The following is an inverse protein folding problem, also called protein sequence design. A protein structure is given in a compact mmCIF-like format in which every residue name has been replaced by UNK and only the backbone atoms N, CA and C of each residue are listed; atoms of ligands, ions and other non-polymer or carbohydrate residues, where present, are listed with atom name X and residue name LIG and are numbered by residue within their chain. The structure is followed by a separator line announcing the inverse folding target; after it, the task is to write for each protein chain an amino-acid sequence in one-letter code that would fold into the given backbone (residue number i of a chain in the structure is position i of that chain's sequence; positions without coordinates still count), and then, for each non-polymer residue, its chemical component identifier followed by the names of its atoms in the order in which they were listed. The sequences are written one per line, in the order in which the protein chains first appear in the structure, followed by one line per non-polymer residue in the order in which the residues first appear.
data_IF_316681785825
#
_entry.id   IF_316681785825
#
_cell.length_a   1.000
_cell.length_b   1.000
_cell.length_c   1.000
_cell.angle_alpha   90.00
_cell.angle_beta   90.00
_cell.angle_gamma   90.00
#
_symmetry.space_group_name_H-M   'P 1'
#
loop_
_entity.id
_entity.type
_entity.pdbx_description
1 polymer ?
#
# COMPACT_ATOMS: atom_id res chain seq x y z
N UNK A 1 14.04 13.53 -2.04
CA UNK A 1 13.64 13.64 -0.74
C UNK A 1 12.62 13.76 -0.21
N UNK A 2 11.80 12.81 -0.38
CA UNK A 2 9.86 13.12 -0.23
C UNK A 2 10.14 13.60 1.37
N UNK A 3 9.54 14.75 1.60
CA UNK A 3 9.52 15.23 3.04
C UNK A 3 8.13 14.42 3.33
N UNK A 4 8.69 13.41 4.30
CA UNK A 4 7.45 13.10 5.33
C UNK A 4 7.25 13.90 6.20
N UNK A 5 6.48 14.73 5.62
CA UNK A 5 5.59 15.60 6.67
C UNK A 5 4.53 14.60 7.93
N UNK A 6 5.16 15.52 9.25
CA UNK A 6 4.10 14.10 10.33
C UNK A 6 2.83 15.07 9.77
N UNK A 7 2.23 14.12 9.93
CA UNK A 7 0.50 14.62 9.54
C UNK A 7 0.02 15.80 10.94
N UNK A 8 -0.73 16.64 10.98
CA UNK A 8 -1.21 17.35 11.57
C UNK A 8 -2.61 16.46 12.76
N UNK A 9 -2.45 16.00 13.45
CA UNK A 9 -3.52 14.69 14.30
C UNK A 9 -4.37 15.55 15.23
N UNK A 10 -3.63 17.29 15.70
CA UNK A 10 -4.42 17.81 16.68
C UNK A 10 -5.88 17.90 16.48
N UNK A 11 -6.08 17.92 15.71
CA UNK A 11 -8.14 18.09 15.76
C UNK A 11 -8.52 16.91 15.28
N UNK A 12 -7.99 15.70 15.24
CA UNK A 12 -8.36 14.37 15.12
C UNK A 12 -9.27 13.74 16.62
N UNK A 13 -10.61 12.77 16.20
CA UNK A 13 -10.81 12.17 17.33
C UNK A 13 -9.66 11.44 18.09
N UNK A 14 -9.55 10.67 18.97
CA UNK A 14 -9.20 10.11 19.66
C UNK A 14 -9.48 8.23 18.85
N UNK A 15 -8.27 7.90 18.52
CA UNK A 15 -8.20 6.54 17.45
C UNK A 15 -8.33 5.27 18.69
N UNK A 16 -7.92 5.49 20.08
CA UNK A 16 -8.26 4.32 20.83
C UNK A 16 -9.34 3.67 20.89
N UNK A 17 -10.88 4.41 20.86
CA UNK A 17 -11.91 4.10 21.15
C UNK A 17 -12.43 3.27 19.83
N UNK A 18 -12.24 3.43 18.70
CA UNK A 18 -11.84 2.63 17.26
C UNK A 18 -11.12 1.56 17.14
N UNK A 19 -10.34 1.43 18.03
CA UNK A 19 -9.52 0.47 18.03
C UNK A 19 -9.94 -0.57 19.29
N UNK A 20 -10.27 -0.10 19.91
CA UNK A 20 -10.72 -0.90 21.46
C UNK A 20 -11.50 -2.66 21.07
N UNK A 21 -12.73 -2.42 20.00
CA UNK A 21 -13.12 -3.48 19.62
C UNK A 21 -12.63 -4.88 19.27
N UNK A 22 -11.62 -3.95 18.34
CA UNK A 22 -10.27 -4.70 17.59
C UNK A 22 -9.72 -5.70 18.65
N UNK A 23 -9.49 -4.83 19.58
CA UNK A 23 -8.11 -5.40 20.87
C UNK A 23 -9.64 -6.43 21.04
N UNK A 24 -10.70 -5.95 22.28
CA UNK A 24 -11.29 -6.90 22.50
C UNK A 24 -11.53 -8.53 21.94
N UNK A 25 -11.85 -8.41 20.31
CA UNK A 25 -11.56 -9.44 19.65
C UNK A 25 -10.64 -10.47 19.62
N UNK A 26 -9.48 -9.45 19.28
CA UNK A 26 -8.40 -10.40 19.34
C UNK A 26 -7.80 -11.11 20.86
N UNK A 27 -8.44 -10.38 22.17
CA UNK A 27 -7.86 -10.83 23.68
C UNK A 27 -8.61 -11.74 23.59
N UNK A 28 -9.71 -11.90 23.22
CA UNK A 28 -11.33 -12.98 23.27
C UNK A 28 -10.76 -14.29 22.32
N UNK A 29 -10.05 -14.03 21.15
CA UNK A 29 -9.41 -15.11 20.21
C UNK A 29 -8.26 -16.13 20.69
N UNK A 30 -7.56 -15.18 21.84
CA UNK A 30 -6.31 -15.39 22.46
C UNK A 30 -6.66 -16.20 23.67
N UNK A 31 -7.59 -15.81 24.33
CA UNK A 31 -8.18 -16.54 25.70
C UNK A 31 -8.99 -18.20 24.97
N UNK A 32 -9.69 -17.86 24.25
CA UNK A 32 -10.03 -19.25 23.34
C UNK A 32 -9.44 -20.15 22.79
N UNK A 33 -8.16 -19.92 22.59
CA UNK A 33 -7.32 -20.54 22.08
C UNK A 33 -5.88 -21.01 23.65
N UNK A 34 -5.83 -20.53 24.49
CA UNK A 34 -5.41 -20.74 25.43
C UNK A 34 -3.90 -19.79 25.38
N UNK A 35 -3.64 -18.96 24.36
CA UNK A 35 -2.53 -18.20 23.79
C UNK A 35 -2.06 -17.47 24.82
N UNK A 36 -0.75 -16.93 24.79
CA UNK A 36 -0.48 -15.64 25.80
C UNK A 36 -1.14 -14.28 24.61
N UNK A 37 -1.42 -13.33 24.93
CA UNK A 37 -1.74 -12.21 24.54
C UNK A 37 -0.31 -11.61 23.67
N UNK A 38 -0.11 -12.06 22.43
CA UNK A 38 1.18 -11.86 22.42
C UNK A 38 1.17 -11.93 20.49
N UNK A 39 1.89 -10.73 19.79
CA UNK A 39 1.93 -11.16 18.39
C UNK A 39 2.95 -12.35 17.51
N UNK A 40 3.05 -12.64 18.78
CA UNK A 40 4.19 -14.29 18.50
C UNK A 40 2.98 -15.73 18.88
N UNK A 41 2.05 -14.88 19.16
CA UNK A 41 1.04 -15.81 19.57
C UNK A 41 0.20 -16.02 18.02
N UNK A 42 -0.22 -14.82 17.55
CA UNK A 42 -0.40 -14.68 15.91
C UNK A 42 -0.14 -15.63 14.78
N UNK A 43 1.21 -16.13 15.31
CA UNK A 43 1.59 -16.99 14.14
C UNK A 43 1.56 -18.33 14.60
N UNK A 44 0.78 -18.46 15.72
CA UNK A 44 -0.02 -19.92 16.29
C UNK A 44 -1.11 -19.99 15.89
N UNK A 45 -2.00 -18.80 15.17
CA UNK A 45 -3.30 -18.92 14.61
C UNK A 45 -2.69 -19.60 12.99
N UNK A 46 -1.93 -19.22 12.72
CA UNK A 46 -1.76 -20.14 11.48
C UNK A 46 -1.03 -21.53 11.73
N UNK A 47 -0.94 -21.90 12.59
CA UNK A 47 -0.36 -22.91 13.13
C UNK A 47 -1.34 -24.23 13.31
N UNK A 48 -2.98 -23.88 14.02
CA UNK A 48 -3.91 -24.32 14.53
C UNK A 48 -4.72 -24.61 13.67
N UNK A 49 -5.32 -23.55 12.26
CA UNK A 49 -5.89 -24.05 10.93
C UNK A 49 -5.69 -24.85 10.42
N UNK A 50 -4.45 -25.39 10.44
CA UNK A 50 -3.91 -26.93 9.93
C UNK A 50 -4.77 -27.86 10.81
N UNK A 51 -5.56 -28.24 11.65
CA UNK A 51 -5.69 -29.42 12.47
C UNK A 51 -7.08 -29.14 12.19
N UNK A 52 -7.76 -28.50 11.71
CA UNK A 52 -9.71 -29.12 11.18
C UNK A 52 -9.87 -28.31 9.98
N UNK A 53 -9.42 -28.96 8.60
CA UNK A 53 -9.15 -28.69 7.15
C UNK A 53 -8.76 -27.52 7.03
N UNK A 54 -7.76 -27.66 5.92
CA UNK A 54 -6.41 -27.24 5.17
C UNK A 54 -8.01 -25.96 4.87
N UNK A 55 -7.87 -24.92 5.60
CA UNK A 55 -8.79 -23.70 5.21
C UNK A 55 -7.43 -23.29 4.54
N UNK A 56 -8.02 -23.37 2.51
CA UNK A 56 -6.71 -22.74 1.50
C UNK A 56 -6.21 -21.28 2.06
N UNK A 57 -7.03 -20.69 2.85
CA UNK A 57 -5.98 -19.25 3.03
C UNK A 57 -5.10 -19.35 4.25
N UNK A 58 -4.02 -18.50 4.31
CA UNK A 58 -3.34 -17.72 5.39
C UNK A 58 -4.29 -16.79 5.86
N UNK A 59 -5.66 -17.11 6.34
CA UNK A 59 -6.30 -16.55 6.83
C UNK A 59 -7.11 -15.69 7.76
N UNK A 60 -6.24 -15.89 8.62
CA UNK A 60 -6.72 -15.21 10.24
C UNK A 60 -6.22 -14.19 10.21
N UNK A 61 -4.90 -13.84 9.69
CA UNK A 61 -4.01 -12.56 9.78
C UNK A 61 -3.87 -11.53 8.67
N UNK A 62 -4.10 -12.17 7.70
CA UNK A 62 -5.12 -11.94 6.77
C UNK A 62 -5.91 -11.02 6.84
N UNK A 63 -7.52 -11.77 7.35
CA UNK A 63 -8.72 -11.41 8.05
C UNK A 63 -8.12 -9.66 8.85
N UNK A 64 -7.35 -10.11 9.81
CA UNK A 64 -7.15 -8.97 10.73
C UNK A 64 -6.76 -8.09 10.10
N UNK A 65 -5.64 -7.89 9.09
CA UNK A 65 -5.25 -6.50 8.60
C UNK A 65 -6.45 -6.11 7.72
N UNK A 66 -7.50 -7.02 7.23
CA UNK A 66 -8.49 -6.29 6.34
C UNK A 66 -9.67 -5.80 7.44
N UNK A 67 -9.68 -5.86 8.67
CA UNK A 67 -10.62 -5.88 9.47
C UNK A 67 -9.81 -4.89 10.63
N UNK A 68 -8.32 -4.30 10.70
CA UNK A 68 -8.13 -3.49 10.68
C UNK A 68 -8.30 -2.19 9.85
N UNK A 69 -7.41 -2.39 8.98
CA UNK A 69 -7.94 -1.58 7.46
C UNK A 69 -9.50 -0.90 7.35
N UNK A 70 -10.56 -1.72 7.14
CA UNK A 70 -11.68 -1.31 7.50
C UNK A 70 -12.22 -0.79 8.79
N UNK A 71 -11.69 -1.04 9.85
CA UNK A 71 -12.25 0.17 11.15
C UNK A 71 -11.27 1.76 10.82
N UNK A 72 -10.16 1.49 10.75
CA UNK A 72 -9.37 2.71 10.26
C UNK A 72 -10.24 3.31 9.24
N UNK A 73 -10.63 2.83 8.11
CA UNK A 73 -10.74 3.55 7.02
C UNK A 73 -12.63 3.80 7.46
N UNK A 74 -13.07 3.25 8.28
CA UNK A 74 -14.54 3.30 9.30
C UNK A 74 -14.59 4.86 10.18
N UNK A 75 -13.03 5.29 10.23
CA UNK A 75 -12.93 6.63 11.11
C UNK A 75 -13.57 7.80 10.85
N UNK A 76 -14.43 8.50 11.96
CA UNK A 76 -14.86 9.88 10.97
C UNK A 76 -13.72 10.91 10.56
N UNK A 77 -12.90 10.99 10.95
CA UNK A 77 -12.07 12.15 10.10
C UNK A 77 -11.07 11.92 9.59
N UNK A 78 -11.19 10.37 9.46
CA UNK A 78 -10.01 9.43 8.30
C UNK A 78 -9.46 10.66 6.87
N UNK A 79 -10.92 11.26 6.62
CA UNK A 79 -10.26 12.14 5.32
C UNK A 79 -10.29 13.12 4.96
N UNK A 80 -10.06 13.61 6.61
CA UNK A 80 -8.86 15.27 6.76
C UNK A 80 -7.85 14.67 6.80
N UNK A 81 -7.63 13.53 7.35
CA UNK A 81 -6.12 13.39 7.23
C UNK A 81 -5.08 13.22 5.84
N UNK A 82 -4.34 13.92 5.76
CA UNK A 82 -3.34 13.93 4.55
C UNK A 82 -2.98 12.67 3.89
N UNK A 83 -3.20 12.46 2.54
CA UNK A 83 -2.25 11.04 2.01
C UNK A 83 -0.64 10.85 2.66
N UNK A 84 -0.39 9.72 2.72
CA UNK A 84 0.73 9.01 3.13
C UNK A 84 1.39 8.58 1.86
N UNK A 85 0.86 8.79 0.62
CA UNK A 85 1.12 7.83 -0.49
C UNK A 85 0.80 9.15 -1.62
N UNK A 86 0.21 10.12 -1.66
CA UNK A 86 -0.15 11.30 -2.68
C UNK A 86 -1.24 10.99 -3.31
N UNK A 87 -2.22 10.23 -2.84
CA UNK A 87 -3.71 10.27 -3.36
C UNK A 87 -4.59 11.17 -2.37
N UNK A 88 -5.44 11.47 -2.66
CA UNK A 88 -6.41 12.78 -2.27
C UNK A 88 -6.49 12.45 -0.60
N UNK A 89 -6.57 11.65 -0.30
CA UNK A 89 -6.28 11.61 1.37
C UNK A 89 -6.56 9.95 1.96
N UNK A 90 -5.93 9.86 3.14
CA UNK A 90 -5.37 8.63 4.10
C UNK A 90 -6.49 7.56 3.84
N UNK A 91 -8.14 7.76 4.13
CA UNK A 91 -9.08 6.82 3.07
C UNK A 91 -8.81 6.44 1.89
N UNK A 92 -8.42 7.09 1.16
CA UNK A 92 -8.22 6.72 -0.56
C UNK A 92 -6.74 5.90 -0.24
N UNK A 93 -5.76 5.56 0.56
CA UNK A 93 -4.76 5.03 0.62
C UNK A 93 -4.96 3.69 1.15
N UNK A 94 -6.02 3.68 2.35
CA UNK A 94 -6.48 2.55 3.29
C UNK A 94 -7.42 1.72 1.99
N UNK A 95 -8.14 2.11 1.16
CA UNK A 95 -8.67 1.52 0.62
C UNK A 95 -7.83 1.16 -0.61
N UNK A 96 -6.69 1.21 -1.01
CA UNK A 96 -5.64 0.62 -2.01
C UNK A 96 -4.84 -0.03 -1.29
N UNK A 97 -5.33 -0.35 0.09
CA UNK A 97 -4.01 -0.70 0.78
C UNK A 97 -4.97 -2.16 1.06
N UNK A 98 -6.12 -2.54 1.10
CA UNK A 98 -7.14 -2.94 1.42
C UNK A 98 -6.90 -4.32 0.03
N UNK A 99 -7.14 -3.72 -1.25
CA UNK A 99 -6.70 -4.37 -2.65
C UNK A 99 -5.58 -4.92 -2.76
N UNK A 100 -4.02 -4.56 -1.69
CA UNK A 100 -2.92 -5.34 -1.23
C UNK A 100 -2.93 -6.16 -0.76
N UNK A 101 -3.31 -5.96 0.02
CA UNK A 101 -3.71 -7.04 1.59
C UNK A 101 -4.73 -8.70 0.77
N UNK A 102 -5.20 -8.10 0.29
CA UNK A 102 -5.99 -9.24 -1.24
C UNK A 102 -4.98 -10.12 -2.11
N UNK A 103 -4.22 -9.07 -2.44
CA UNK A 103 -2.90 -10.27 -3.39
C UNK A 103 -2.57 -11.07 -2.55
N UNK A 104 -1.99 -11.83 -3.58
CA UNK A 104 -0.90 -13.23 -3.34
C UNK A 104 0.55 -12.43 -3.02
N UNK A 105 0.70 -11.34 -2.84
CA UNK A 105 2.08 -10.65 -2.88
C UNK A 105 1.98 -10.19 -1.77
N UNK A 106 0.98 -10.27 -0.16
CA UNK A 106 0.74 -9.88 0.63
C UNK A 106 2.24 -10.33 1.87
N UNK A 107 2.74 -9.24 2.19
CA UNK A 107 3.53 -9.61 3.30
C UNK A 107 3.14 -8.98 4.46
N UNK A 108 2.65 -10.08 5.83
CA UNK A 108 1.87 -9.68 7.08
C UNK A 108 3.03 -8.89 7.63
N UNK A 109 4.05 -9.28 7.80
CA UNK A 109 4.92 -8.81 8.67
C UNK A 109 5.44 -7.40 8.66
N UNK A 110 4.65 -6.82 7.34
CA UNK A 110 4.67 -5.10 7.24
C UNK A 110 3.91 -4.26 8.15
N UNK A 111 2.91 -5.34 8.69
CA UNK A 111 1.61 -4.83 9.53
C UNK A 111 2.10 -4.94 10.71
N UNK A 112 2.84 -5.68 11.46
CA UNK A 112 3.18 -6.46 12.92
C UNK A 112 3.85 -4.89 13.44
N UNK A 113 4.42 -3.96 12.74
CA UNK A 113 4.51 -2.96 13.91
C UNK A 113 3.53 -1.82 13.91
N UNK A 114 2.04 -1.88 13.15
CA UNK A 114 1.08 -1.24 13.61
C UNK A 114 0.08 -2.34 14.27
N UNK A 115 0.06 -3.14 14.26
CA UNK A 115 -0.70 -4.62 15.42
C UNK A 115 0.04 -4.42 17.06
N UNK A 116 1.44 -4.33 16.46
CA UNK A 116 1.98 -4.02 17.94
C UNK A 116 1.68 -2.66 18.52
N UNK A 117 1.52 -1.70 18.04
CA UNK A 117 1.34 -0.50 18.58
C UNK A 117 0.01 -0.15 19.24
N UNK A 118 -1.11 -0.66 17.95
CA UNK A 118 -2.10 -0.82 19.04
C UNK A 118 -2.11 -2.10 20.19
N UNK A 119 -1.83 -2.99 20.18
CA UNK A 119 -1.97 -4.02 21.37
C UNK A 119 -0.98 -3.23 22.59
N UNK A 120 0.08 -2.52 22.31
CA UNK A 120 0.83 -1.75 23.73
C UNK A 120 0.06 -0.88 24.05
N UNK A 121 -1.45 -0.28 23.43
CA UNK A 121 -1.81 0.92 24.30
C UNK A 121 -0.90 1.70 24.07
N UNK A 122 -0.37 1.97 23.01
CA UNK A 122 0.53 2.86 22.76
C UNK A 122 -0.45 4.36 22.20
N UNK A 123 0.30 5.20 22.59
CA UNK A 123 -0.39 6.62 22.81
C UNK A 123 -0.94 6.94 21.09
N UNK A 124 -2.19 7.45 20.57
CA UNK A 124 -2.71 7.88 19.57
C UNK A 124 -1.18 8.47 18.13
N UNK A 125 -0.84 9.24 18.44
CA UNK A 125 0.28 9.78 17.82
C UNK A 125 1.56 8.89 17.31
N UNK A 126 1.77 8.02 18.50
CA UNK A 126 2.27 6.74 17.94
C UNK A 126 2.11 5.85 16.84
N UNK A 127 0.15 5.36 16.97
CA UNK A 127 -0.69 4.97 16.34
C UNK A 127 -0.50 5.49 14.99
N UNK A 128 -0.56 6.48 14.31
CA UNK A 128 -0.72 7.47 13.61
C UNK A 128 0.25 7.55 12.76
N UNK A 129 1.44 7.18 13.60
CA UNK A 129 2.76 7.53 12.65
C UNK A 129 2.92 5.64 12.41
N UNK A 130 2.80 5.07 12.84
CA UNK A 130 2.31 3.32 12.02
C UNK A 130 1.75 3.16 10.93
N UNK A 131 0.60 4.11 10.98
CA UNK A 131 -0.65 3.69 10.05
C UNK A 131 0.21 4.25 9.12
N UNK A 132 0.74 5.64 9.24
CA UNK A 132 1.24 6.58 7.74
C UNK A 132 2.38 5.40 7.06
N UNK A 133 3.27 4.45 8.38
CA UNK A 133 4.47 4.17 8.04
C UNK A 133 4.06 2.32 7.44
N UNK A 134 3.01 2.37 7.51
CA UNK A 134 2.50 0.70 6.75
C UNK A 134 1.77 1.18 5.51
N UNK A 135 1.39 2.25 5.27
CA UNK A 135 0.81 2.67 3.98
C UNK A 135 1.87 3.07 3.14
N UNK A 136 2.92 3.54 3.16
CA UNK A 136 4.00 4.03 2.72
C UNK A 136 4.42 2.28 2.03
N UNK A 137 4.90 1.60 3.16
CA UNK A 137 5.55 1.02 2.72
C UNK A 137 4.99 -0.34 1.99
N UNK A 138 3.35 -0.66 1.96
CA UNK A 138 2.67 -1.43 1.46
C UNK A 138 1.96 -1.17 0.13
N UNK A 139 2.12 0.42 0.13
CA UNK A 139 1.56 0.79 -1.53
C UNK A 139 2.30 1.83 -1.27
N UNK A 140 3.48 1.59 -1.87
CA UNK A 140 4.51 2.40 -2.38
C UNK A 140 4.25 3.68 -3.36
N UNK A 141 4.59 4.80 -3.40
CA UNK A 141 3.89 5.86 -4.25
C UNK A 141 4.19 5.33 -5.58
N UNK A 142 3.69 5.69 -6.66
CA UNK A 142 4.14 5.37 -8.14
C UNK A 142 5.26 6.12 -8.46
N UNK A 143 6.37 5.10 -8.76
CA UNK A 143 7.56 5.52 -8.85
C UNK A 143 7.98 6.70 -10.29
N UNK A 144 8.19 7.75 -10.69
CA UNK A 144 7.87 8.94 -11.67
C UNK A 144 7.98 7.18 -12.63
N UNK A 145 7.65 7.48 -14.36
CA UNK A 145 7.91 6.95 -15.05
C UNK A 145 9.35 7.03 -15.61
N UNK A 146 10.10 6.92 -15.78
CA UNK A 146 11.70 7.16 -16.22
C UNK A 146 12.11 7.58 -17.32
N UNK A 147 11.25 7.52 -18.41
CA UNK A 147 10.87 7.95 -19.64
C UNK A 147 9.25 8.60 -20.06
N UNK A 148 9.41 10.14 -19.57
CA UNK A 148 7.70 10.93 -19.45
C UNK A 148 8.44 11.17 -21.15
N UNK A 149 9.43 11.28 -21.50
CA UNK A 149 9.70 11.96 -23.29
C UNK A 149 10.15 10.81 -24.46
N UNK A 150 9.42 9.31 -23.85
CA UNK A 150 10.14 8.12 -25.11
C UNK A 150 9.09 8.26 -25.54
N UNK A 151 7.86 8.56 -25.45
CA UNK A 151 6.35 8.59 -26.13
C UNK A 151 6.16 9.27 -26.81
N UNK A 152 6.23 9.26 -28.46
CA UNK A 152 5.73 10.63 -29.40
C UNK A 152 4.31 10.87 -29.05
N UNK A 153 4.52 12.13 -28.36
CA UNK A 153 3.37 12.41 -28.54
C UNK A 153 2.03 12.79 -29.47
N UNK A 154 2.69 13.47 -30.28
CA UNK A 154 1.87 14.48 -31.50
C UNK A 154 1.94 14.28 -33.12
N UNK A 155 2.44 12.35 -33.08
CA UNK A 155 2.34 11.71 -34.27
C UNK A 155 2.69 10.52 -34.23
N UNK A 156 1.42 9.73 -34.37
CA UNK A 156 1.42 8.08 -34.22
C UNK A 156 1.59 7.61 -34.94
N UNK A 157 2.25 5.92 -35.53
CA UNK A 157 2.84 5.62 -36.80
C UNK A 157 1.55 5.71 -37.63
N UNK A 158 0.35 5.36 -37.66
CA UNK A 158 -0.81 5.82 -38.59
C UNK A 158 -0.62 7.29 -39.25
N UNK A 159 -0.04 8.46 -38.46
CA UNK A 159 0.29 9.37 -39.44
C UNK A 159 1.10 9.63 -40.33
N UNK A 160 1.86 8.43 -40.55
CA UNK A 160 3.07 8.04 -41.49
C UNK A 160 2.07 7.77 -42.56
N UNK A 161 2.01 8.04 -43.67
CA UNK A 161 1.65 7.80 -45.18
C UNK A 161 3.08 6.30 -45.40
N UNK A 162 2.66 5.22 -45.60
CA UNK A 162 3.85 4.17 -45.86
C UNK A 162 3.70 4.36 -47.44
N UNK A 163 4.72 5.14 -47.54
CA UNK A 163 5.78 5.08 -48.75
C UNK A 163 7.12 5.46 -48.78
N UNK A 164 7.40 4.76 -49.44
CA UNK A 164 8.87 4.41 -49.38
C UNK A 164 9.57 5.74 -48.87
N UNK A 165 9.20 7.15 -50.01
CA UNK A 165 9.77 8.00 -50.10
C UNK A 165 9.52 9.02 -48.44
N UNK A 166 8.79 9.26 -47.63
CA UNK A 166 8.13 9.08 -46.40
C UNK A 166 9.30 8.78 -45.02
N UNK A 167 9.22 7.21 -45.35
CA UNK A 167 10.19 7.37 -44.34
C UNK A 167 11.17 7.88 -43.82
N UNK A 168 12.47 8.31 -44.71
CA UNK A 168 13.44 9.46 -44.62
C UNK A 168 13.02 10.36 -43.61
N UNK A 169 11.99 10.57 -43.23
CA UNK A 169 11.56 12.03 -41.93
C UNK A 169 11.01 11.25 -40.65
N UNK A 170 10.88 10.39 -40.87
CA UNK A 170 10.56 9.55 -39.24
C UNK A 170 11.20 9.99 -38.16
N UNK A 171 12.78 9.49 -38.53
CA UNK A 171 13.86 9.73 -37.77
C UNK A 171 13.97 11.28 -37.26
N UNK A 172 13.58 12.27 -38.36
CA UNK A 172 14.14 13.61 -37.88
C UNK A 172 12.53 14.15 -37.04
N UNK A 173 11.40 13.45 -37.39
CA UNK A 173 9.96 13.74 -36.54
C UNK A 173 10.35 13.31 -35.02
N UNK A 174 10.45 11.81 -34.70
CA UNK A 174 11.00 10.95 -33.63
C UNK A 174 12.06 11.72 -32.95
N UNK A 175 13.04 12.51 -33.22
CA UNK A 175 14.40 13.19 -32.77
C UNK A 175 13.92 13.78 -32.29
N UNK A 176 12.79 15.16 -32.71
CA UNK A 176 12.54 16.40 -32.51
C UNK A 176 10.92 16.23 -31.22
N UNK A 177 10.86 14.90 -31.03
CA UNK A 177 9.37 14.90 -30.41
C UNK A 177 10.06 14.30 -28.97
N UNK A 178 10.91 13.23 -29.15
CA UNK A 178 11.13 12.67 -28.30
C UNK A 178 12.74 13.20 -27.45
N UNK A 179 13.12 14.20 -28.10
CA UNK A 179 14.67 14.85 -27.84
C UNK A 179 15.67 14.32 -27.60
N UNK A 180 16.50 13.99 -26.97
CA UNK A 180 17.42 13.12 -26.64
C UNK A 180 17.12 11.20 -25.83
N UNK A 181 17.06 10.62 -27.64
CA UNK A 181 16.80 9.25 -27.00
C UNK A 181 18.04 8.65 -26.21
N UNK A 182 18.14 8.05 -25.15
CA UNK A 182 18.87 7.34 -24.53
C UNK A 182 18.78 6.12 -25.25
N UNK A 183 20.04 6.13 -26.07
CA UNK A 183 20.25 4.60 -26.59
C UNK A 183 21.00 3.49 -26.34
N UNK A 184 21.47 4.07 -24.58
CA UNK A 184 22.69 3.09 -24.43
C UNK A 184 21.89 2.02 -23.74
N UNK A 185 21.61 1.02 -24.28
CA UNK A 185 21.25 -0.44 -23.89
C UNK A 185 22.97 -1.61 -23.93
N UNK A 186 23.21 -1.33 -22.48
CA UNK A 186 24.37 -2.00 -22.52
C UNK A 186 23.84 -3.55 -22.59
N UNK A 187 24.70 -4.54 -23.93
CA UNK A 187 24.47 -6.38 -23.79
C UNK A 187 23.00 -6.02 -24.97
N UNK A 188 22.66 -5.15 -25.98
CA UNK A 188 21.60 -5.25 -27.08
C UNK A 188 22.70 -6.21 -28.23
N UNK A 189 22.20 -7.30 -28.12
CA UNK A 189 22.36 -8.01 -29.42
C UNK A 189 21.31 -7.76 -30.58
#
# INVERSE_FOLDING_TARGET
MVRSVKPDISKVQPIGGTLESLRESFETTCEDLGLAISLDSISQFELQGKVTHPNPNHTDLRNLALDLTLALCAFPDIRQLPSATGRRNLRDDLSGLTYVITSDTFDIDRFRPLLQAIWDKAADDVVWDRVYATVVEVTPPPKPIPFRDQTPYSHTTSSFVNSSGQRKYTDAVLRQELGSIFIDVPNFL
#
